data_IF_924606417798
#
_entry.id   IF_924606417798
#
_cell.length_a   1.000
_cell.length_b   1.000
_cell.length_c   1.000
_cell.angle_alpha   90.00
_cell.angle_beta   90.00
_cell.angle_gamma   90.00
#
_symmetry.space_group_name_H-M   'P 1'
#
loop_
_entity.id
_entity.type
_entity.pdbx_description
1 polymer ?
#
# COMPACT_ATOMS: atom_id res chain seq x y z
N UNK A 1 22.19 -14.10 -18.11
CA UNK A 1 21.21 -12.89 -18.39
C UNK A 1 20.87 -12.04 -17.42
N UNK A 2 20.94 -10.81 -17.92
CA UNK A 2 20.59 -9.64 -17.09
C UNK A 2 19.25 -10.14 -16.67
N UNK A 3 19.13 -10.00 -15.13
CA UNK A 3 17.72 -9.69 -14.38
C UNK A 3 17.16 -8.70 -14.48
N UNK A 4 15.59 -8.90 -14.20
CA UNK A 4 15.19 -7.75 -13.92
C UNK A 4 15.01 -7.37 -12.12
N UNK A 5 15.16 -6.51 -12.32
CA UNK A 5 15.69 -5.79 -10.37
C UNK A 5 14.33 -4.53 -10.25
N UNK A 6 13.41 -4.20 -11.56
CA UNK A 6 12.53 -3.24 -11.10
C UNK A 6 10.77 -3.80 -11.40
N UNK A 7 10.16 -3.69 -10.69
CA UNK A 7 8.75 -4.40 -11.39
C UNK A 7 7.43 -2.77 -11.11
N UNK A 8 6.83 -3.01 -12.12
CA UNK A 8 6.05 -1.95 -12.04
C UNK A 8 4.51 -2.36 -12.27
N UNK A 9 3.46 -2.38 -11.59
CA UNK A 9 2.49 -2.63 -11.30
C UNK A 9 1.48 -1.46 -12.07
N UNK A 10 0.73 -1.27 -12.82
CA UNK A 10 0.15 -0.21 -13.40
C UNK A 10 -1.75 -0.56 -13.84
N UNK A 11 -2.56 0.30 -14.01
CA UNK A 11 -3.65 0.34 -14.78
C UNK A 11 -3.94 1.38 -15.17
N UNK A 12 -4.47 1.34 -16.58
CA UNK A 12 -4.83 2.64 -17.14
C UNK A 12 -6.26 3.09 -16.87
N UNK A 13 -5.87 4.28 -17.29
CA UNK A 13 -7.08 5.23 -17.19
C UNK A 13 -9.13 5.20 -17.79
N UNK A 14 -8.70 4.10 -18.49
CA UNK A 14 -9.85 3.01 -18.98
C UNK A 14 -10.18 2.20 -18.11
N UNK A 15 -9.81 1.90 -16.67
CA UNK A 15 -10.36 0.97 -16.07
C UNK A 15 -10.23 -0.58 -16.25
N UNK A 16 -9.97 -0.62 -17.52
CA UNK A 16 -10.10 -2.20 -18.15
C UNK A 16 -8.88 -2.58 -18.67
N UNK A 17 -7.51 -1.90 -18.20
CA UNK A 17 -6.02 -2.46 -18.89
C UNK A 17 -5.37 -2.57 -17.83
N UNK A 18 -5.07 -4.09 -16.90
CA UNK A 18 -4.02 -4.00 -16.18
C UNK A 18 -2.26 -4.33 -16.60
N UNK A 19 -1.50 -3.85 -16.35
CA UNK A 19 -0.21 -4.50 -16.58
C UNK A 19 1.31 -4.38 -15.97
N UNK A 20 2.39 -5.05 -16.37
CA UNK A 20 3.48 -4.70 -15.75
C UNK A 20 4.56 -4.07 -16.81
N UNK A 21 5.70 -3.67 -15.90
CA UNK A 21 6.21 -3.29 -16.62
C UNK A 21 7.52 -3.42 -15.82
N UNK A 22 8.25 -4.02 -16.39
CA UNK A 22 9.78 -4.35 -16.05
C UNK A 22 11.36 -4.04 -16.75
N UNK A 23 12.13 -3.59 -15.84
CA UNK A 23 13.45 -3.25 -16.33
C UNK A 23 14.43 -4.14 -15.14
N UNK A 24 15.38 -3.92 -16.52
CA UNK A 24 16.51 -4.94 -16.34
C UNK A 24 17.53 -3.93 -15.53
N UNK A 25 18.42 -4.74 -14.95
CA UNK A 25 19.70 -4.10 -13.49
C UNK A 25 20.66 -3.32 -14.84
N UNK A 26 20.75 -3.37 -16.72
CA UNK A 26 21.68 -2.71 -16.88
C UNK A 26 20.87 -1.60 -17.32
N UNK A 27 19.64 -1.44 -17.98
CA UNK A 27 18.75 -0.69 -18.21
C UNK A 27 18.75 0.27 -17.07
N UNK A 28 18.67 0.44 -15.76
CA UNK A 28 18.45 1.29 -14.68
C UNK A 28 19.48 1.63 -14.00
N UNK A 29 21.09 0.91 -14.27
CA UNK A 29 22.07 1.33 -13.63
C UNK A 29 22.59 2.57 -13.77
N UNK A 30 22.66 3.75 -12.45
CA UNK A 30 22.85 4.79 -12.54
C UNK A 30 21.42 6.17 -12.74
N UNK A 31 20.11 4.88 -12.74
CA UNK A 31 18.83 5.86 -12.65
C UNK A 31 18.42 6.15 -11.66
N UNK A 32 18.02 7.56 -11.15
CA UNK A 32 17.11 7.33 -9.53
C UNK A 32 16.23 6.44 -9.58
N UNK A 33 16.42 5.60 -8.69
CA UNK A 33 15.82 4.21 -8.85
C UNK A 33 13.98 4.53 -8.62
N UNK A 34 13.62 5.89 -8.30
CA UNK A 34 11.93 6.24 -8.22
C UNK A 34 11.65 6.09 -9.52
N UNK A 35 11.85 6.55 -10.82
CA UNK A 35 11.15 6.78 -11.67
C UNK A 35 12.58 6.43 -12.85
N UNK A 36 12.63 5.51 -13.57
CA UNK A 36 13.41 4.89 -14.27
C UNK A 36 13.42 5.79 -15.45
N UNK A 37 14.21 6.69 -15.61
CA UNK A 37 14.08 7.03 -16.83
C UNK A 37 14.22 6.45 -18.46
N UNK A 38 14.52 5.56 -18.31
CA UNK A 38 14.63 4.53 -19.48
C UNK A 38 12.24 3.91 -20.15
N UNK A 39 12.70 3.38 -20.97
CA UNK A 39 11.30 2.56 -21.73
C UNK A 39 11.25 1.84 -20.56
N UNK A 40 10.30 0.80 -20.40
CA UNK A 40 10.07 -0.93 -19.47
C UNK A 40 11.66 -1.53 -20.67
N UNK A 41 11.87 -3.07 -20.21
CA UNK A 41 12.90 -3.98 -21.32
C UNK A 41 11.63 -4.85 -21.23
N UNK A 42 10.83 -5.07 -20.61
CA UNK A 42 9.64 -5.36 -20.68
C UNK A 42 8.11 -5.36 -20.32
N UNK A 43 6.86 -4.87 -21.48
CA UNK A 43 6.31 -4.73 -21.15
C UNK A 43 4.80 -5.51 -21.00
N UNK A 44 3.92 -5.45 -20.08
CA UNK A 44 3.09 -6.73 -20.40
C UNK A 44 1.74 -6.08 -19.93
N UNK A 45 0.17 -6.36 -20.91
CA UNK A 45 -0.37 -5.49 -20.36
C UNK A 45 -1.98 -6.66 -20.82
N UNK A 46 -2.89 -6.93 -19.89
CA UNK A 46 -4.02 -6.98 -20.23
C UNK A 46 -5.41 -6.63 -20.14
N UNK A 47 -6.28 -7.25 -21.04
CA UNK A 47 -7.61 -6.30 -21.40
C UNK A 47 -8.27 -7.00 -21.37
N UNK A 48 -8.67 -7.61 -19.63
CA UNK A 48 -9.76 -8.00 -19.32
C UNK A 48 -11.29 -8.03 -20.47
N UNK A 49 -11.91 -9.44 -20.86
CA UNK A 49 -13.29 -8.66 -21.86
C UNK A 49 -14.11 -8.38 -20.23
N UNK A 50 -14.98 -7.51 -20.90
CA UNK A 50 -16.23 -7.00 -20.04
C UNK A 50 -17.08 -7.81 -19.55
N UNK A 51 -17.20 -9.48 -19.73
CA UNK A 51 -17.80 -10.44 -19.45
C UNK A 51 -17.50 -11.73 -19.12
N UNK A 52 -17.04 -11.56 -18.45
CA UNK A 52 -16.78 -12.60 -17.23
C UNK A 52 -16.26 -12.59 -15.63
N UNK A 53 -17.66 -13.15 -15.39
CA UNK A 53 -17.27 -12.49 -13.49
C UNK A 53 -16.04 -14.07 -13.21
N UNK A 54 -15.48 -14.41 -13.67
CA UNK A 54 -14.41 -15.23 -13.02
C UNK A 54 -12.90 -15.11 -14.01
N UNK A 55 -12.10 -14.10 -14.02
CA UNK A 55 -10.98 -14.26 -14.12
C UNK A 55 -9.80 -14.55 -13.20
N UNK A 56 -9.28 -15.66 -12.56
CA UNK A 56 -8.14 -15.67 -11.71
C UNK A 56 -7.74 -14.94 -11.72
N UNK A 57 -6.93 -14.38 -10.86
CA UNK A 57 -6.43 -12.48 -10.64
C UNK A 57 -5.11 -12.24 -11.65
N UNK A 58 -5.67 -11.49 -12.87
CA UNK A 58 -4.85 -11.43 -14.05
C UNK A 58 -3.47 -11.02 -13.40
N UNK A 59 -3.13 -10.41 -12.50
CA UNK A 59 -1.60 -10.09 -11.85
C UNK A 59 -0.92 -11.40 -11.62
N UNK A 60 -1.62 -12.27 -10.81
CA UNK A 60 -1.24 -13.61 -10.69
C UNK A 60 -0.42 -14.02 -11.89
N UNK A 61 -1.46 -14.14 -12.87
CA UNK A 61 -1.23 -15.13 -13.82
C UNK A 61 0.27 -14.69 -14.52
N UNK A 62 0.19 -12.88 -14.85
CA UNK A 62 1.00 -12.59 -15.71
C UNK A 62 2.49 -12.42 -15.00
N UNK A 63 2.72 -12.41 -13.13
CA UNK A 63 3.41 -13.21 -12.64
C UNK A 63 4.12 -14.27 -12.79
N UNK A 64 3.27 -15.37 -12.26
CA UNK A 64 3.69 -16.61 -12.74
C UNK A 64 4.73 -16.82 -14.34
N UNK A 65 4.38 -16.01 -14.69
CA UNK A 65 4.85 -16.08 -16.37
C UNK A 65 6.05 -15.68 -16.57
N UNK A 66 6.64 -14.89 -15.62
CA UNK A 66 7.74 -13.62 -15.50
C UNK A 66 8.91 -14.77 -14.45
N UNK A 67 9.92 -14.05 -14.53
CA UNK A 67 11.35 -14.71 -14.04
C UNK A 67 11.23 -13.07 -13.06
N UNK A 68 10.66 -13.29 -12.07
CA UNK A 68 10.34 -11.89 -10.37
C UNK A 68 11.27 -12.42 -9.74
N UNK A 69 12.21 -13.67 -9.83
CA UNK A 69 13.11 -14.04 -8.35
C UNK A 69 14.33 -12.83 -7.81
N UNK A 70 14.42 -12.08 -9.18
CA UNK A 70 15.44 -11.07 -8.45
C UNK A 70 14.86 -9.79 -8.60
N UNK A 71 13.63 -9.64 -8.72
CA UNK A 71 13.00 -7.88 -8.08
C UNK A 71 13.42 -7.55 -6.51
N UNK A 72 13.81 -6.28 -6.98
CA UNK A 72 14.68 -5.75 -5.91
C UNK A 72 13.55 -4.14 -5.38
N UNK A 73 13.19 -3.63 -6.20
CA UNK A 73 11.85 -2.70 -6.14
C UNK A 73 10.48 -2.97 -6.81
N UNK A 74 9.60 -2.67 -6.42
CA UNK A 74 8.23 -2.86 -6.68
C UNK A 74 7.48 -1.57 -6.47
N UNK A 75 6.91 -0.93 -8.17
CA UNK A 75 6.12 0.49 -7.91
C UNK A 75 4.88 0.63 -8.30
N UNK A 76 3.43 0.83 -7.55
CA UNK A 76 2.68 1.19 -7.44
C UNK A 76 2.58 2.14 -7.81
N UNK A 77 2.36 2.92 -8.85
CA UNK A 77 2.13 4.58 -8.74
C UNK A 77 1.06 4.77 -9.92
N UNK A 78 -0.24 5.71 -9.86
CA UNK A 78 -1.23 5.57 -10.85
C UNK A 78 -2.23 4.57 -10.75
N UNK A 79 -1.79 3.82 -10.07
CA UNK A 79 -2.53 2.40 -9.85
C UNK A 79 -4.36 2.75 -9.08
N UNK A 80 -5.20 3.14 -9.43
CA UNK A 80 -6.94 2.97 -8.90
C UNK A 80 -6.78 1.66 -8.20
N UNK A 81 -6.10 0.66 -8.57
CA UNK A 81 -6.38 -0.90 -7.78
C UNK A 81 -6.18 -0.71 -6.72
N UNK A 82 -7.00 -1.72 -5.56
CA UNK A 82 -6.90 -1.62 -4.57
C UNK A 82 -6.62 -3.75 -4.54
N UNK A 83 -5.07 -3.74 -4.73
CA UNK A 83 -4.80 -5.23 -4.79
C UNK A 83 -5.06 -5.24 -3.71
N UNK A 84 -5.86 -6.91 -3.44
CA UNK A 84 -6.07 -7.45 -2.31
C UNK A 84 -4.91 -8.04 -2.02
N UNK A 85 -5.09 -8.70 -0.56
CA UNK A 85 -4.37 -9.22 0.44
C UNK A 85 -3.95 -10.20 -0.54
N UNK A 86 -4.21 -11.27 -0.81
CA UNK A 86 -3.94 -12.45 -1.81
C UNK A 86 -3.24 -12.06 -3.09
N UNK A 87 -3.52 -10.57 -3.46
CA UNK A 87 -2.70 -10.43 -4.83
C UNK A 87 -1.61 -9.89 -4.21
N UNK A 88 -1.27 -9.49 -2.87
CA UNK A 88 -0.28 -9.05 -2.85
C UNK A 88 0.24 -10.31 -1.82
N UNK A 89 -0.04 -11.02 -1.55
CA UNK A 89 0.62 -12.80 -0.89
C UNK A 89 1.17 -12.66 -1.97
N UNK A 90 1.03 -13.40 -3.26
CA UNK A 90 1.04 -14.35 -4.66
C UNK A 90 2.28 -13.05 -4.90
N UNK A 91 2.17 -12.11 -5.32
CA UNK A 91 3.35 -11.12 -5.93
C UNK A 91 4.83 -11.32 -5.21
N UNK A 92 4.60 -10.77 -3.90
CA UNK A 92 6.17 -11.05 -2.91
C UNK A 92 6.10 -12.18 -2.13
N UNK A 93 5.72 -13.26 -1.93
CA UNK A 93 5.65 -14.59 -1.73
C UNK A 93 6.29 -16.06 -2.37
N UNK A 94 6.06 -15.66 -3.11
CA UNK A 94 6.00 -16.87 -3.79
C UNK A 94 6.89 -16.24 -5.26
N UNK A 95 6.75 -14.90 -5.90
CA UNK A 95 7.68 -14.77 -6.99
C UNK A 95 8.55 -13.25 -6.62
N UNK A 96 8.52 -12.94 -5.58
CA UNK A 96 9.62 -11.63 -5.56
C UNK A 96 10.05 -11.55 -4.05
N UNK A 97 10.78 -12.67 -3.58
CA UNK A 97 11.86 -12.89 -2.52
C UNK A 97 12.73 -11.67 -2.37
N UNK A 98 13.61 -11.37 -3.15
CA UNK A 98 14.41 -10.44 -2.78
C UNK A 98 13.94 -8.64 -2.58
N UNK A 99 12.53 -8.47 -2.83
CA UNK A 99 12.08 -7.22 -2.43
C UNK A 99 12.54 -6.76 -1.37
N UNK A 100 13.35 -5.80 -1.53
CA UNK A 100 13.80 -4.43 0.02
C UNK A 100 13.33 -2.79 -0.11
N UNK A 101 12.24 -2.82 -1.50
CA UNK A 101 11.72 -1.42 -1.48
C UNK A 101 10.31 -1.70 -2.06
N UNK A 102 9.37 -0.69 -1.85
CA UNK A 102 8.31 -0.98 -2.17
C UNK A 102 7.63 0.90 -2.02
N UNK A 103 7.16 1.08 -3.21
CA UNK A 103 6.81 2.84 -3.56
C UNK A 103 5.05 2.83 -3.76
N UNK A 104 4.47 3.30 -3.29
CA UNK A 104 3.32 3.31 -3.42
C UNK A 104 2.35 4.58 -3.86
N UNK A 105 1.49 4.97 -4.35
CA UNK A 105 0.99 6.52 -5.09
C UNK A 105 0.04 6.75 -4.54
N UNK A 106 -1.08 6.01 -4.12
CA UNK A 106 -2.36 6.26 -3.40
C UNK A 106 -2.64 5.23 -1.96
N UNK A 107 -4.07 5.73 -1.55
CA UNK A 107 -4.16 5.63 -0.13
C UNK A 107 -4.85 4.35 -0.09
N UNK A 108 -5.26 3.82 -1.34
CA UNK A 108 -5.89 2.33 -1.38
C UNK A 108 -5.32 1.44 -1.58
N UNK A 109 -3.70 1.37 -1.91
CA UNK A 109 -2.71 0.59 -1.78
C UNK A 109 -2.07 0.61 -0.87
N UNK A 110 -1.87 2.07 -0.07
CA UNK A 110 -1.07 1.81 0.63
C UNK A 110 -1.15 0.93 2.11
N UNK A 111 -3.30 0.99 2.01
CA UNK A 111 -4.31 0.55 3.25
C UNK A 111 -4.06 -1.04 2.88
N UNK A 112 -4.60 -1.28 1.80
CA UNK A 112 -3.82 -2.90 1.35
C UNK A 112 -2.45 -3.46 1.58
N UNK A 113 -1.52 -3.08 1.26
CA UNK A 113 -0.29 -3.71 1.37
C UNK A 113 -0.28 -3.36 3.15
N UNK A 114 -0.71 -2.42 4.21
CA UNK A 114 -0.49 -2.53 5.58
C UNK A 114 -1.17 -4.16 5.75
N UNK A 115 -2.75 -3.99 5.38
CA UNK A 115 -3.42 -5.42 5.68
C UNK A 115 -2.75 -6.53 5.45
N UNK A 116 -2.02 -6.47 4.14
CA UNK A 116 -1.40 -7.58 3.87
C UNK A 116 -0.32 -8.36 4.51
N UNK A 117 0.65 -7.40 4.86
CA UNK A 117 1.71 -7.32 5.92
C UNK A 117 0.90 -7.65 7.52
N UNK A 118 -0.21 -7.78 7.97
CA UNK A 118 -0.39 -8.05 9.27
C UNK A 118 -0.43 -9.59 8.93
N UNK A 119 -0.23 -9.83 10.46
CA UNK A 119 -0.27 -11.52 10.07
C UNK A 119 -1.90 -11.72 10.33
N UNK A 120 -2.44 -12.79 9.07
CA UNK A 120 -3.47 -12.99 8.88
C UNK A 120 -4.13 -13.80 10.74
N UNK A 121 -5.15 -12.71 11.17
CA UNK A 121 -5.89 -13.49 12.54
C UNK A 121 -6.31 -15.11 11.87
N UNK A 122 -5.97 -16.08 10.82
CA UNK A 122 -5.89 -16.95 11.32
C UNK A 122 -7.06 -17.72 12.31
N UNK A 123 -8.18 -17.29 13.00
CA UNK A 123 -9.22 -18.00 13.11
C UNK A 123 -8.84 -19.53 12.38
N UNK A 124 -8.81 -20.50 12.96
CA UNK A 124 -8.42 -22.14 11.79
C UNK A 124 -9.62 -21.72 10.92
N UNK A 125 -9.92 -22.40 9.69
CA UNK A 125 -10.50 -22.67 9.06
C UNK A 125 -10.71 -24.21 9.11
N UNK A 126 -11.91 -24.07 9.96
CA UNK A 126 -12.18 -26.01 10.56
C UNK A 126 -13.03 -26.06 9.65
N UNK A 127 -12.30 -26.50 7.88
CA UNK A 127 -13.24 -27.55 6.99
C UNK A 127 -13.24 -28.95 7.44
N UNK A 128 -14.30 -29.29 8.05
CA UNK A 128 -14.76 -30.51 8.04
C UNK A 128 -14.49 -31.25 7.18
N UNK A 129 -13.02 -31.91 6.82
CA UNK A 129 -12.12 -33.09 5.90
C UNK A 129 -11.12 -33.19 6.34
N UNK A 130 -11.16 -33.65 7.57
CA UNK A 130 -10.09 -34.78 8.24
C UNK A 130 -8.80 -34.89 7.85
N UNK A 131 -7.80 -33.50 7.34
CA UNK A 131 -6.60 -33.80 6.85
C UNK A 131 -6.11 -32.42 7.39
N UNK A 132 -5.51 -32.10 8.50
CA UNK A 132 -4.26 -31.07 9.34
C UNK A 132 -3.81 -31.15 8.21
N UNK A 133 -3.40 -29.84 7.31
CA UNK A 133 -2.23 -29.04 6.94
C UNK A 133 -1.93 -28.44 8.17
N UNK A 134 -0.71 -29.20 8.70
CA UNK A 134 0.19 -28.23 9.97
C UNK A 134 -0.07 -26.63 9.69
N UNK A 135 -0.90 -25.94 10.83
CA UNK A 135 -1.02 -24.65 10.90
C UNK A 135 0.47 -23.94 10.91
N UNK A 136 0.82 -23.89 9.89
CA UNK A 136 2.24 -23.30 9.48
C UNK A 136 1.59 -21.69 10.16
N UNK A 137 2.13 -21.14 11.42
CA UNK A 137 2.12 -20.00 12.11
C UNK A 137 2.37 -19.21 10.46
N UNK A 138 0.97 -18.37 10.59
CA UNK A 138 1.38 -17.46 9.53
C UNK A 138 2.38 -16.71 9.64
N UNK A 139 2.92 -16.87 8.59
CA UNK A 139 4.28 -16.25 8.45
C UNK A 139 4.29 -15.23 8.46
N UNK A 140 4.40 -13.58 8.85
CA UNK A 140 3.77 -12.42 8.48
C UNK A 140 4.74 -12.67 7.30
N UNK A 141 3.87 -11.84 6.18
CA UNK A 141 4.19 -11.74 4.70
C UNK A 141 4.90 -10.42 4.38
N UNK A 142 5.51 -10.81 3.16
CA UNK A 142 6.86 -9.88 2.90
C UNK A 142 8.63 -10.30 3.06
N UNK A 143 9.41 -9.74 2.46
CA UNK A 143 10.82 -9.84 3.07
C UNK A 143 11.29 -8.51 3.95
N UNK A 144 12.20 -8.50 4.23
CA UNK A 144 13.05 -7.50 5.15
C UNK A 144 12.93 -6.42 4.51
N UNK A 145 11.85 -5.39 4.37
CA UNK A 145 11.91 -4.34 3.55
C UNK A 145 12.76 -3.29 4.15
N UNK A 146 13.78 -2.86 3.51
CA UNK A 146 14.47 -1.75 3.98
C UNK A 146 13.57 0.04 3.84
N UNK A 147 12.95 -0.11 3.13
CA UNK A 147 12.61 0.94 1.98
C UNK A 147 10.61 0.95 1.91
N UNK A 148 9.59 1.81 2.93
CA UNK A 148 8.28 1.75 2.37
C UNK A 148 8.05 3.22 1.62
N UNK A 149 8.07 4.13 0.75
CA UNK A 149 7.60 5.36 0.17
C UNK A 149 6.21 4.89 -0.34
N UNK A 150 5.73 6.05 0.33
CA UNK A 150 3.94 6.43 0.25
C UNK A 150 3.69 7.80 -0.59
N UNK A 151 3.69 8.30 -1.92
CA UNK A 151 2.94 9.28 -2.20
C UNK A 151 1.94 10.16 -1.41
N UNK A 152 0.84 9.67 -1.20
CA UNK A 152 -0.63 10.33 -0.61
C UNK A 152 -1.12 9.58 0.10
N UNK A 153 -1.18 9.66 1.27
CA UNK A 153 -1.79 8.84 2.34
C UNK A 153 -2.38 9.66 3.49
N UNK A 154 -3.72 9.85 3.40
CA UNK A 154 -4.22 10.80 5.15
C UNK A 154 -4.20 9.72 5.86
N UNK A 155 -3.35 9.93 7.16
CA UNK A 155 -3.17 8.99 8.41
C UNK A 155 -4.21 9.28 9.55
N UNK A 156 -5.09 10.53 9.13
CA UNK A 156 -6.01 10.60 10.00
C UNK A 156 -6.99 9.68 10.15
N UNK A 157 -7.74 9.65 11.17
CA UNK A 157 -9.28 8.71 11.11
C UNK A 157 -10.62 9.33 10.09
N UNK A 158 -10.85 8.83 9.81
CA UNK A 158 -12.27 8.94 8.85
C UNK A 158 -13.18 8.01 9.13
N UNK A 159 -14.38 8.54 8.96
CA UNK A 159 -15.40 7.69 8.46
C UNK A 159 -15.97 7.39 7.46
N UNK A 160 -16.08 5.52 6.83
CA UNK A 160 -16.16 5.22 5.71
C UNK A 160 -17.65 5.39 5.47
N UNK A 161 -18.41 5.12 4.29
CA UNK A 161 -19.38 5.00 3.75
C UNK A 161 -20.15 4.36 4.58
N UNK A 162 -19.56 3.80 5.51
CA UNK A 162 -21.06 2.47 6.23
C UNK A 162 -20.92 2.50 8.07
N UNK A 163 -20.32 4.08 8.25
CA UNK A 163 -20.13 4.90 9.34
C UNK A 163 -19.46 3.89 10.53
N UNK A 164 -17.77 3.41 9.64
CA UNK A 164 -17.04 2.52 10.26
C UNK A 164 -15.98 4.28 10.55
N UNK A 165 -15.14 3.47 11.50
CA UNK A 165 -13.81 4.94 11.90
C UNK A 165 -12.70 4.15 11.36
N UNK A 166 -12.37 4.16 10.29
CA UNK A 166 -11.29 3.88 9.87
C UNK A 166 -9.76 4.87 10.55
N UNK A 167 -8.97 3.96 11.23
CA UNK A 167 -7.74 4.60 11.43
C UNK A 167 -6.78 3.97 10.79
N UNK A 168 -6.32 4.75 9.27
CA UNK A 168 -5.40 4.61 9.03
C UNK A 168 -3.92 4.88 9.31
N UNK A 169 -3.34 5.90 9.99
CA UNK A 169 -2.60 5.87 11.30
C UNK A 169 -2.47 4.83 12.04
N UNK A 170 -3.14 4.07 12.89
CA UNK A 170 -2.92 3.53 13.21
C UNK A 170 -2.59 1.76 13.45
N UNK A 171 -3.34 1.65 11.97
CA UNK A 171 -3.11 0.47 11.01
C UNK A 171 -1.73 0.83 10.64
N UNK A 172 -0.65 1.14 10.03
CA UNK A 172 0.29 1.50 9.97
C UNK A 172 1.19 1.48 11.10
N UNK A 173 0.81 1.91 12.36
CA UNK A 173 1.52 1.78 13.70
C UNK A 173 1.25 0.29 14.32
N UNK A 174 0.35 -0.19 14.45
CA UNK A 174 0.38 -1.55 14.66
C UNK A 174 0.94 -2.37 13.85
N UNK A 175 1.13 -2.56 11.98
CA UNK A 175 1.36 -3.37 11.59
C UNK A 175 3.34 -3.34 11.20
N UNK A 176 3.63 -2.07 12.07
CA UNK A 176 5.45 -1.96 11.84
C UNK A 176 5.30 -2.66 12.91
N UNK A 177 4.91 -2.32 14.64
CA UNK A 177 5.31 -2.85 15.25
C UNK A 177 4.94 -4.36 15.70
N UNK A 178 4.12 -5.37 14.56
CA UNK A 178 3.94 -6.45 15.25
C UNK A 178 5.11 -7.02 14.03
N UNK A 179 5.73 -6.78 12.80
CA UNK A 179 7.08 -6.71 12.23
C UNK A 179 8.13 -6.77 12.71
N UNK A 180 8.52 -5.47 13.60
CA UNK A 180 9.63 -5.82 14.50
C UNK A 180 9.29 -6.37 15.33
N UNK A 181 8.13 -6.59 16.61
CA UNK A 181 8.05 -8.05 16.94
C UNK A 181 8.79 -9.43 16.65
N UNK A 182 8.51 -9.71 15.45
CA UNK A 182 8.38 -10.79 14.60
C UNK A 182 9.76 -10.76 14.14
N UNK A 183 10.80 -9.77 14.42
CA UNK A 183 12.15 -10.16 13.36
C UNK A 183 12.04 -9.52 12.53
N UNK A 184 11.17 -8.87 11.64
CA UNK A 184 11.38 -8.98 10.17
C UNK A 184 11.31 -7.11 9.78
N UNK A 185 11.82 -6.51 10.75
CA UNK A 185 10.90 -4.54 10.65
C UNK A 185 11.56 -4.08 9.83
N UNK A 186 10.78 -2.94 9.13
CA UNK A 186 10.93 -2.18 8.15
C UNK A 186 12.02 -1.30 8.53
N UNK A 187 12.94 -1.02 7.92
CA UNK A 187 14.20 -0.01 8.22
C UNK A 187 13.61 1.70 7.73
N UNK A 188 12.63 2.39 7.11
CA UNK A 188 12.61 3.02 6.92
C UNK A 188 10.88 3.64 6.13
N UNK A 189 10.05 4.44 6.60
CA UNK A 189 9.41 5.10 5.92
C UNK A 189 9.28 6.64 4.98
N UNK A 190 8.99 6.51 4.23
CA UNK A 190 9.28 7.66 3.02
C UNK A 190 8.13 8.24 3.14
N UNK A 191 7.37 9.83 3.94
CA UNK A 191 6.24 9.85 3.69
C UNK A 191 6.43 10.75 2.47
N UNK A 192 5.73 10.81 1.17
CA UNK A 192 6.05 12.17 -0.06
C UNK A 192 5.15 13.27 0.56
N UNK A 193 4.59 14.19 -0.39
CA UNK A 193 4.59 15.43 -0.73
C UNK A 193 2.66 15.20 -0.01
N UNK A 194 1.85 14.13 -0.53
CA UNK A 194 0.49 13.91 -0.63
C UNK A 194 -0.27 13.81 0.71
N UNK A 195 1.12 12.89 1.74
CA UNK A 195 0.62 12.55 2.70
C UNK A 195 -0.16 13.59 4.06
N UNK A 196 -0.72 13.49 4.73
CA UNK A 196 -1.85 14.42 5.33
C UNK A 196 -1.19 13.22 7.08
N UNK A 197 -0.22 13.98 8.08
CA UNK A 197 -0.28 12.98 9.11
C UNK A 197 -0.19 14.35 10.17
N UNK A 198 -1.42 13.88 11.33
CA UNK A 198 -0.92 14.62 12.84
C UNK A 198 0.47 14.41 13.52
N UNK A 199 0.67 15.41 14.52
CA UNK A 199 1.71 14.76 14.89
C UNK A 199 1.77 13.85 16.07
N UNK A 200 0.29 13.29 16.58
CA UNK A 200 0.21 12.07 17.56
C UNK A 200 0.68 11.16 16.90
N UNK A 201 0.50 10.74 15.20
CA UNK A 201 0.31 9.66 14.60
C UNK A 201 1.90 9.83 14.42
N UNK A 202 2.30 10.87 14.13
CA UNK A 202 3.68 10.70 13.56
C UNK A 202 4.83 10.36 14.44
N UNK A 203 4.59 10.61 15.67
CA UNK A 203 5.48 10.41 17.03
C UNK A 203 5.01 8.91 17.11
N UNK A 204 4.11 8.49 17.05
CA UNK A 204 3.64 7.09 17.09
C UNK A 204 4.94 6.16 16.13
N UNK A 205 4.72 6.43 14.99
CA UNK A 205 5.48 5.80 13.81
C UNK A 205 6.63 6.46 14.32
N UNK A 206 7.38 7.77 14.47
CA UNK A 206 8.69 7.62 14.58
C UNK A 206 9.16 6.41 15.87
N UNK A 207 8.20 6.12 16.96
CA UNK A 207 8.69 5.47 18.17
C UNK A 207 9.15 4.04 17.55
N UNK A 208 8.20 3.51 16.63
CA UNK A 208 9.06 1.96 16.02
C UNK A 208 9.48 1.74 14.53
N UNK A 209 9.15 3.16 13.96
CA UNK A 209 10.12 2.91 12.46
C UNK A 209 10.48 4.27 12.29
N UNK A 210 12.01 4.47 11.41
CA UNK A 210 12.59 5.34 10.72
C UNK A 210 11.35 5.91 9.99
N UNK A 211 11.12 7.81 10.34
CA UNK A 211 10.21 8.17 9.13
C UNK A 211 11.28 9.39 8.45
N UNK A 212 11.23 8.96 7.31
CA UNK A 212 11.61 10.61 6.24
C UNK A 212 10.53 11.22 5.82
N UNK A 213 10.22 12.48 6.28
CA UNK A 213 9.60 13.43 5.35
C UNK A 213 9.85 14.09 4.77
N UNK A 214 9.17 14.32 3.06
CA UNK A 214 8.95 15.31 2.33
C UNK A 214 8.81 16.50 3.11
N UNK A 215 9.62 17.34 3.02
CA UNK A 215 9.29 18.75 3.92
C UNK A 215 8.57 19.50 3.51
N UNK A 216 7.73 18.72 2.24
CA UNK A 216 6.37 19.42 1.82
C UNK A 216 5.09 18.63 2.26
N UNK A 217 5.59 17.19 2.99
CA UNK A 217 3.85 16.82 3.47
C UNK A 217 3.96 17.41 4.31
N UNK A 218 2.29 17.49 4.45
CA UNK A 218 1.85 18.64 5.93
C UNK A 218 1.55 18.03 6.62
N UNK A 219 2.19 18.38 7.66
CA UNK A 219 2.54 18.14 9.54
C UNK A 219 1.60 18.95 9.88
N UNK A 220 0.66 18.88 10.42
CA UNK A 220 -0.55 19.37 11.01
C UNK A 220 -0.04 19.47 11.95
N UNK A 221 0.29 20.38 13.09
CA UNK A 221 0.67 21.19 14.56
C UNK A 221 -0.58 20.74 14.80
N UNK A 222 -1.28 19.66 16.23
CA UNK A 222 -2.44 19.68 16.62
C UNK A 222 -2.61 21.83 17.36
N UNK A 223 -3.60 22.40 17.34
CA UNK A 223 -3.34 23.11 17.83
C UNK A 223 -3.69 22.54 19.93
N UNK A 224 -3.40 23.07 20.46
CA UNK A 224 -3.71 23.14 21.93
C UNK A 224 -4.63 22.91 22.36
N UNK A 225 -4.63 22.08 23.31
CA UNK A 225 -6.21 21.44 23.91
C UNK A 225 -6.20 22.63 24.72
N UNK A 226 -7.13 23.07 24.02
CA UNK A 226 -8.44 24.66 25.05
C UNK A 226 -9.56 23.81 25.20
N UNK A 227 -9.54 23.23 27.24
CA UNK A 227 -10.32 23.10 27.82
C UNK A 227 -10.65 24.63 27.46
N UNK A 228 -12.07 24.35 27.19
CA UNK A 228 -13.14 25.23 28.00
C UNK A 228 -14.71 24.87 27.38
N UNK A 229 -15.62 24.08 28.07
CA UNK A 229 -17.08 23.64 27.77
C UNK A 229 -17.58 24.97 27.93
N UNK A 230 -18.79 25.86 26.93
CA UNK A 230 -19.26 26.64 27.13
C UNK A 230 -19.82 27.26 25.96
N UNK A 231 -21.33 26.90 25.12
CA UNK A 231 -21.47 27.95 24.26
C UNK A 231 -20.85 28.12 22.75
N UNK A 232 -20.97 27.37 22.02
CA UNK A 232 -21.12 27.56 20.64
C UNK A 232 -22.40 27.46 20.21
N UNK A 233 -23.15 28.49 20.11
CA UNK A 233 -23.88 28.99 19.03
C UNK A 233 -23.39 28.40 17.27
N UNK A 234 -23.88 27.06 16.89
CA UNK A 234 -23.80 27.05 15.41
C UNK A 234 -24.48 28.19 14.77
N UNK A 235 -23.92 29.02 13.85
CA UNK A 235 -24.08 29.75 12.50
C UNK A 235 -24.97 28.83 12.00
N UNK A 236 -25.95 29.12 12.21
CA UNK A 236 -27.22 29.18 11.09
C UNK A 236 -26.34 28.92 9.30
N UNK A 237 -26.45 28.25 8.80
CA UNK A 237 -26.50 28.04 7.63
C UNK A 237 -27.75 28.91 6.96
N UNK A 238 -26.91 30.09 6.25
CA UNK A 238 -27.95 31.04 5.72
C UNK A 238 -28.32 29.95 4.30
N UNK A 239 -29.10 29.16 3.68
CA UNK A 239 -29.95 29.32 2.81
C UNK A 239 -29.79 30.25 1.53
N UNK A 240 -28.80 30.86 0.95
CA UNK A 240 -29.53 31.45 -0.12
C UNK A 240 -30.45 31.14 -0.62
N UNK A 241 -31.51 31.73 -0.99
CA UNK A 241 -32.72 31.37 -1.51
C UNK A 241 -32.38 31.20 -2.86
N UNK A 242 -32.93 30.50 -4.32
CA UNK A 242 -33.11 31.22 -5.52
C UNK A 242 -32.85 29.62 -6.10
N UNK A 243 -33.72 29.73 -6.85
CA UNK A 243 -34.49 28.93 -8.26
C UNK A 243 -35.56 27.81 -7.75
N UNK A 244 -36.96 28.32 -8.04
CA UNK A 244 -37.77 28.59 -9.24
C UNK A 244 -37.56 27.28 -9.74
N UNK A 245 -38.78 26.80 -9.91
CA UNK A 245 -40.00 27.29 -10.59
C UNK A 245 -41.61 26.40 -9.99
#
# INVERSE_FOLDING_TARGET
>A
MDSFHILSVFHSDDGYTIGLKLWQMSSVFNSSIFHPLHDPDLFISLHPPFASEYFPEPIEAMCDMLPLDNIRVVIFQDCSLSLSDHEWKFLFETNCQQVSSIFVGNQSDAHGLCEAMRPSDNKAIQEEDGQERASMQAQVFLPDLELLEVESVDFRPYSSSSGEVLETGQLYVDTFTQRRMMGKPISTIRLGKGCVIDAARLDALKAVIHVECDPDAIEEIPKAPHGLPEGVVYPDYIMNPEQEE
#
